data_IF_972873778938
#
_entry.id   IF_972873778938
#
_cell.length_a   1.000
_cell.length_b   1.000
_cell.length_c   1.000
_cell.angle_alpha   90.00
_cell.angle_beta   90.00
_cell.angle_gamma   90.00
#
_symmetry.space_group_name_H-M   'P 1'
#
loop_
_entity.id
_entity.type
_entity.pdbx_description
1 polymer ?
#
# COMPACT_ATOMS: atom_id res chain seq x y z
N UNK A 1 -1.86 -0.12 15.86
CA UNK A 1 -2.38 -0.70 16.79
C UNK A 1 -2.21 -2.58 16.50
N UNK A 2 -1.14 -3.20 17.09
CA UNK A 2 -2.00 -4.40 16.52
C UNK A 2 -3.15 -4.98 17.30
N UNK A 3 -3.59 -5.93 16.63
CA UNK A 3 -5.42 -6.98 17.26
C UNK A 3 -4.86 -8.58 16.90
N UNK A 4 -4.09 -8.96 18.32
CA UNK A 4 -4.59 -10.33 18.22
C UNK A 4 -6.14 -10.57 17.94
N UNK A 5 -6.31 -11.77 16.89
CA UNK A 5 -7.89 -12.44 16.54
C UNK A 5 -7.69 -13.70 16.77
N UNK A 6 -8.55 -14.37 17.59
CA UNK A 6 -8.48 -15.63 18.05
C UNK A 6 -10.64 -16.43 17.93
N UNK A 7 -9.90 -17.70 17.24
CA UNK A 7 -11.32 -18.07 17.66
C UNK A 7 -11.33 -19.20 17.51
N UNK A 8 -12.27 -19.98 17.92
CA UNK A 8 -11.89 -22.13 18.37
C UNK A 8 -12.31 -22.19 16.90
N UNK A 9 -13.24 -22.17 16.19
CA UNK A 9 -13.06 -22.11 14.30
C UNK A 9 -12.20 -22.62 13.80
N UNK A 10 -11.43 -23.39 13.77
CA UNK A 10 -9.77 -23.22 12.61
C UNK A 10 -10.45 -23.54 11.10
N UNK A 11 -9.75 -23.77 9.93
CA UNK A 11 -10.14 -23.87 8.80
C UNK A 11 -11.38 -23.08 8.23
N UNK A 12 -11.28 -21.94 8.73
CA UNK A 12 -12.69 -20.97 8.10
C UNK A 12 -11.84 -19.71 7.56
N UNK A 13 -12.73 -18.65 6.60
CA UNK A 13 -12.49 -17.38 6.68
C UNK A 13 -12.74 -16.77 7.98
N UNK A 14 -12.06 -16.10 8.38
CA UNK A 14 -11.73 -15.17 9.76
C UNK A 14 -12.69 -13.81 9.66
N UNK A 15 -12.85 -13.45 7.93
CA UNK A 15 -13.83 -12.03 8.05
C UNK A 15 -14.94 -12.82 7.98
N UNK A 16 -15.60 -13.79 6.88
CA UNK A 16 -16.77 -14.39 6.85
C UNK A 16 -17.15 -14.80 8.50
N UNK A 17 -16.43 -15.35 9.52
CA UNK A 17 -16.54 -15.67 10.56
C UNK A 17 -17.04 -14.40 11.20
N UNK A 18 -16.19 -13.58 11.00
CA UNK A 18 -16.79 -11.73 12.09
C UNK A 18 -18.23 -11.23 11.71
N UNK A 19 -17.79 -11.67 10.34
CA UNK A 19 -19.39 -11.19 9.31
C UNK A 19 -20.90 -12.04 9.90
N UNK A 20 -20.61 -13.22 10.21
CA UNK A 20 -21.77 -13.94 10.56
C UNK A 20 -21.79 -14.55 12.05
N UNK A 21 -20.89 -14.45 13.26
CA UNK A 21 -20.58 -15.16 14.09
C UNK A 21 -19.82 -13.94 15.15
N UNK A 22 -20.16 -12.64 15.16
CA UNK A 22 -18.83 -12.06 15.99
C UNK A 22 -18.41 -12.52 17.43
N UNK A 23 -19.58 -12.81 17.90
CA UNK A 23 -19.45 -13.25 19.28
C UNK A 23 -18.67 -14.21 19.77
N UNK A 24 -18.12 -15.00 18.36
CA UNK A 24 -17.29 -16.15 18.34
C UNK A 24 -15.88 -15.87 18.09
N UNK A 25 -15.59 -14.95 17.88
CA UNK A 25 -14.20 -13.98 17.85
C UNK A 25 -13.37 -13.22 19.09
N UNK A 26 -12.42 -13.68 19.16
CA UNK A 26 -11.95 -12.94 20.61
C UNK A 26 -11.41 -11.79 19.72
N UNK A 27 -11.22 -10.72 20.10
CA UNK A 27 -10.11 -9.40 19.52
C UNK A 27 -9.24 -8.42 21.00
N UNK A 28 -8.26 -9.20 20.89
CA UNK A 28 -7.26 -8.25 22.03
C UNK A 28 -6.82 -7.17 21.38
N UNK A 29 -6.58 -5.95 21.66
CA UNK A 29 -5.20 -4.98 20.87
C UNK A 29 -4.43 -5.19 21.91
N UNK A 30 -3.38 -5.28 21.19
CA UNK A 30 -1.85 -4.75 21.87
C UNK A 30 -1.47 -3.96 21.94
N UNK A 31 -1.13 -2.81 23.29
CA UNK A 31 -0.46 -1.39 23.48
C UNK A 31 1.08 -1.97 22.82
N UNK A 32 1.62 -1.12 22.24
CA UNK A 32 2.68 -1.01 21.52
C UNK A 32 3.78 -1.17 22.54
N UNK A 33 3.90 0.03 23.25
CA UNK A 33 4.51 0.68 24.68
C UNK A 33 5.29 -0.73 25.68
N UNK A 34 4.01 -1.11 26.47
CA UNK A 34 3.83 -2.49 27.39
C UNK A 34 4.42 -3.27 26.63
N UNK A 35 4.10 -3.57 25.38
CA UNK A 35 4.36 -4.74 24.87
C UNK A 35 3.22 -5.95 25.06
N UNK A 36 3.44 -7.25 24.61
CA UNK A 36 2.27 -7.91 24.77
C UNK A 36 3.09 -9.18 25.69
N UNK A 37 2.17 -9.68 26.53
CA UNK A 37 2.58 -10.02 28.01
C UNK A 37 2.07 -11.91 28.07
N UNK A 38 2.35 -12.90 28.68
CA UNK A 38 2.28 -14.02 28.80
C UNK A 38 1.06 -14.38 29.63
N UNK A 39 0.68 -13.59 30.18
CA UNK A 39 -0.93 -13.53 31.04
C UNK A 39 -2.04 -13.26 29.99
N UNK A 40 -1.75 -12.22 28.95
CA UNK A 40 -2.43 -11.81 28.40
C UNK A 40 -2.70 -12.90 26.87
N UNK A 41 -1.98 -13.80 26.75
CA UNK A 41 -2.18 -14.71 25.79
C UNK A 41 -2.82 -16.20 27.01
N UNK A 42 -2.64 -16.16 28.00
CA UNK A 42 -3.14 -16.76 28.93
C UNK A 42 -4.65 -16.81 28.58
N UNK A 43 -5.31 -15.09 28.90
CA UNK A 43 -6.52 -14.97 29.14
C UNK A 43 -7.03 -15.26 27.87
N UNK A 44 -6.24 -14.72 26.59
CA UNK A 44 -6.82 -15.18 25.31
C UNK A 44 -7.20 -16.87 25.13
N UNK A 45 -6.23 -17.79 25.53
CA UNK A 45 -6.12 -19.29 25.32
C UNK A 45 -7.79 -19.89 26.28
N UNK A 46 -8.07 -18.97 27.49
CA UNK A 46 -8.74 -19.25 28.65
C UNK A 46 -9.98 -18.54 27.90
N UNK A 47 -10.22 -17.65 27.16
CA UNK A 47 -11.62 -17.47 26.25
C UNK A 47 -11.61 -18.24 25.31
N UNK A 48 -10.70 -18.98 24.67
CA UNK A 48 -11.32 -20.11 23.84
C UNK A 48 -11.39 -21.46 24.78
N UNK A 49 -11.82 -21.47 25.74
CA UNK A 49 -12.53 -22.63 26.44
C UNK A 49 -11.35 -23.46 26.78
N UNK A 50 -9.89 -22.83 26.96
CA UNK A 50 -9.32 -24.45 26.63
C UNK A 50 -8.58 -24.63 28.38
N UNK A 51 -8.52 -25.78 28.62
CA UNK A 51 -8.03 -26.01 29.85
C UNK A 51 -6.78 -27.26 30.38
N UNK A 52 -6.22 -27.20 31.56
CA UNK A 52 -5.04 -27.82 31.68
C UNK A 52 -3.94 -27.63 31.06
N UNK A 53 -3.40 -29.04 30.41
CA UNK A 53 -2.48 -28.92 28.97
C UNK A 53 -2.54 -27.91 28.12
N UNK A 54 -3.42 -28.13 27.66
CA UNK A 54 -3.59 -27.00 26.10
C UNK A 54 -4.03 -25.94 26.25
N UNK A 55 -4.83 -25.44 27.86
CA UNK A 55 -4.18 -24.01 27.96
C UNK A 55 -2.95 -23.25 27.91
N UNK A 56 -1.96 -24.11 29.03
CA UNK A 56 -0.42 -23.82 28.96
C UNK A 56 0.01 -23.76 27.35
N UNK A 57 -0.20 -24.78 26.49
CA UNK A 57 0.45 -25.20 25.22
C UNK A 57 -0.07 -23.93 24.30
N UNK A 58 -1.51 -23.64 24.38
CA UNK A 58 -1.96 -22.49 23.61
C UNK A 58 -1.31 -21.62 24.47
N UNK A 59 -1.27 -21.04 25.22
CA UNK A 59 -0.59 -19.45 25.58
C UNK A 59 0.26 -19.68 25.13
N UNK A 60 1.72 -20.54 25.21
CA UNK A 60 3.00 -20.54 25.09
C UNK A 60 2.89 -20.20 23.41
N UNK A 61 1.75 -20.67 22.49
CA UNK A 61 2.34 -20.45 21.21
C UNK A 61 1.34 -19.19 20.25
N UNK A 62 0.35 -18.92 21.24
CA UNK A 62 0.02 -17.35 21.01
C UNK A 62 1.02 -16.22 21.66
N UNK A 63 1.89 -16.70 22.56
CA UNK A 63 2.61 -15.56 22.86
C UNK A 63 4.02 -15.92 21.75
N UNK A 64 4.45 -17.15 21.77
CA UNK A 64 5.33 -16.80 20.53
C UNK A 64 5.37 -16.46 19.35
N UNK A 65 4.32 -16.66 18.90
CA UNK A 65 3.60 -15.86 17.93
C UNK A 65 3.76 -14.74 17.51
N UNK A 66 3.13 -13.71 18.86
CA UNK A 66 3.13 -12.13 18.26
C UNK A 66 4.93 -11.64 18.90
N UNK A 67 5.94 -12.73 19.46
CA UNK A 67 7.00 -12.07 19.44
C UNK A 67 7.45 -12.30 18.03
N UNK A 68 7.47 -13.15 17.11
CA UNK A 68 7.65 -13.65 15.87
C UNK A 68 7.12 -12.15 15.16
N UNK A 69 5.92 -12.29 15.15
CA UNK A 69 5.01 -10.99 14.46
C UNK A 69 5.86 -9.58 14.79
N UNK A 70 6.66 -9.05 16.14
CA UNK A 70 6.91 -8.15 16.35
C UNK A 70 8.59 -7.94 15.98
N UNK A 71 8.92 -8.95 16.11
CA UNK A 71 10.45 -9.42 15.68
C UNK A 71 10.85 -9.48 14.04
N UNK A 72 9.77 -9.67 13.27
CA UNK A 72 10.02 -9.75 12.00
C UNK A 72 9.34 -8.58 11.30
N UNK A 73 8.81 -7.30 12.37
CA UNK A 73 8.04 -6.20 11.38
C UNK A 73 6.92 -7.15 10.24
N UNK A 74 6.06 -8.37 11.08
CA UNK A 74 4.87 -8.84 10.30
C UNK A 74 4.16 -7.53 10.37
N UNK A 75 3.24 -7.85 9.26
CA UNK A 75 2.07 -6.63 9.19
C UNK A 75 0.69 -7.73 9.35
N UNK A 76 0.49 -9.18 8.89
CA UNK A 76 -0.34 -10.24 9.22
C UNK A 76 0.80 -11.32 9.33
N UNK A 77 0.04 -12.28 10.79
CA UNK A 77 0.73 -13.13 11.31
C UNK A 77 -0.66 -14.46 11.08
N UNK A 78 -0.88 -15.17 11.01
CA UNK A 78 -1.83 -16.42 11.22
C UNK A 78 -1.14 -17.47 11.03
N UNK A 79 -1.77 -18.43 11.50
CA UNK A 79 -1.96 -20.33 12.01
C UNK A 79 -3.23 -20.16 11.71
N UNK A 80 -3.93 -21.01 10.83
CA UNK A 80 -4.90 -21.41 10.40
C UNK A 80 -5.14 -22.83 9.92
N UNK A 81 -5.29 -23.84 10.87
CA UNK A 81 -6.06 -23.65 12.02
C UNK A 81 -4.66 -24.07 12.79
N UNK A 82 -4.41 -23.96 14.22
CA UNK A 82 -4.21 -24.56 14.96
C UNK A 82 -4.51 -25.80 15.27
N UNK A 83 -4.10 -26.97 15.43
CA UNK A 83 -4.84 -28.11 15.79
C UNK A 83 -3.90 -28.70 17.08
N UNK A 84 -5.38 -29.41 17.58
CA UNK A 84 -4.63 -30.11 18.87
C UNK A 84 -4.55 -32.20 18.42
N UNK A 85 -3.40 -32.49 18.21
CA UNK A 85 -3.30 -33.48 17.52
C UNK A 85 -4.31 -35.17 19.33
N UNK A 86 -4.20 -36.17 18.26
CA UNK A 86 -4.74 -37.57 19.32
C UNK A 86 -3.66 -37.44 20.28
N UNK A 87 -2.26 -36.90 20.30
CA UNK A 87 -1.28 -37.54 20.97
C UNK A 87 -1.22 -36.09 22.04
N UNK A 88 -1.94 -34.95 21.88
CA UNK A 88 -1.95 -34.00 22.43
C UNK A 88 -1.21 -33.10 22.00
N UNK A 89 -0.23 -32.83 21.18
CA UNK A 89 0.56 -31.87 20.77
C UNK A 89 -0.22 -30.92 19.30
N UNK A 90 -0.31 -29.26 19.57
CA UNK A 90 -0.21 -28.31 19.15
C UNK A 90 0.40 -28.17 17.84
N UNK A 91 0.02 -28.39 16.39
CA UNK A 91 0.41 -28.46 15.13
C UNK A 91 -0.06 -26.92 14.72
N UNK A 92 1.14 -26.16 13.53
CA UNK A 92 -0.04 -25.23 12.84
C UNK A 92 -0.07 -26.09 11.74
N UNK A 93 -1.05 -26.33 11.49
CA UNK A 93 -1.28 -26.93 10.25
C UNK A 93 -1.07 -25.98 8.70
N UNK A 94 -1.28 -24.82 9.08
CA UNK A 94 -1.05 -23.95 8.39
C UNK A 94 -0.67 -22.25 8.29
N UNK A 95 0.36 -21.68 8.00
CA UNK A 95 0.94 -20.57 8.16
C UNK A 95 0.77 -19.35 7.26
N UNK A 96 0.40 -18.21 7.58
CA UNK A 96 0.53 -17.39 6.73
C UNK A 96 1.34 -15.75 7.57
N UNK A 97 2.35 -15.74 6.67
CA UNK A 97 2.96 -14.07 7.01
C UNK A 97 3.46 -13.15 5.79
N UNK A 98 2.83 -12.34 6.45
CA UNK A 98 3.27 -10.74 5.61
C UNK A 98 4.08 -9.90 6.57
N UNK A 99 5.53 -9.68 5.79
CA UNK A 99 6.41 -8.59 6.37
C UNK A 99 6.09 -7.24 5.74
N UNK A 100 6.00 -6.17 6.65
CA UNK A 100 6.44 -4.36 6.14
C UNK A 100 7.64 -4.76 5.46
N UNK A 101 7.30 -4.22 4.20
CA UNK A 101 8.55 -3.75 2.66
C UNK A 101 9.30 -3.02 3.32
N UNK A 102 8.65 -2.03 3.99
CA UNK A 102 10.12 -0.56 4.82
C UNK A 102 10.79 -1.40 5.83
N UNK A 103 10.28 -2.86 6.68
CA UNK A 103 11.09 -2.82 7.52
C UNK A 103 12.40 -4.49 6.93
N UNK A 104 12.00 -4.26 5.61
CA UNK A 104 13.01 -5.74 5.24
C UNK A 104 14.44 -5.30 5.29
N UNK A 105 14.98 -3.90 5.18
CA UNK A 105 16.00 -3.59 4.96
C UNK A 105 16.85 -4.01 6.13
N UNK A 106 16.30 -4.52 7.67
CA UNK A 106 16.44 -4.82 8.91
C UNK A 106 16.60 -6.09 9.16
N UNK A 107 16.23 -7.01 8.50
CA UNK A 107 15.49 -8.27 8.02
C UNK A 107 16.41 -9.31 6.87
N UNK A 108 17.89 -9.50 7.34
CA UNK A 108 18.49 -9.92 5.93
C UNK A 108 18.37 -10.93 5.94
N UNK A 109 17.80 -12.01 6.71
CA UNK A 109 17.30 -13.23 7.01
C UNK A 109 16.24 -13.35 5.78
N UNK A 110 15.29 -12.80 5.62
CA UNK A 110 13.69 -12.98 5.74
C UNK A 110 13.38 -12.33 4.07
N UNK A 111 14.23 -10.88 3.98
CA UNK A 111 14.44 -10.51 2.77
C UNK A 111 14.75 -10.92 1.45
N UNK A 112 15.76 -11.77 1.35
CA UNK A 112 15.77 -13.05 0.05
C UNK A 112 14.63 -13.90 -0.46
N UNK A 113 13.31 -14.13 0.59
CA UNK A 113 12.60 -14.90 0.76
C UNK A 113 11.44 -14.79 0.55
N UNK A 114 11.38 -12.54 0.45
CA UNK A 114 10.20 -12.19 0.47
C UNK A 114 10.41 -11.56 -0.66
N UNK A 115 9.06 -11.52 -1.35
CA UNK A 115 8.59 -10.87 -2.84
C UNK A 115 8.34 -9.32 -2.30
N UNK A 116 9.15 -8.40 -2.64
CA UNK A 116 8.63 -6.79 -2.37
C UNK A 116 7.66 -6.52 -3.17
N UNK A 117 6.71 -5.81 -2.25
CA UNK A 117 5.59 -5.33 -2.62
C UNK A 117 4.39 -6.10 -2.36
N UNK A 118 4.69 -7.23 -1.96
CA UNK A 118 3.51 -8.49 -1.34
C UNK A 118 2.63 -8.02 -0.23
N UNK A 119 2.91 -7.28 0.38
CA UNK A 119 2.25 -6.84 1.94
C UNK A 119 1.48 -5.65 1.88
N UNK A 120 1.33 -4.87 0.28
CA UNK A 120 1.06 -3.80 -0.02
C UNK A 120 -0.42 -4.04 -0.93
N UNK A 121 -0.83 -5.57 -1.12
CA UNK A 121 -1.87 -5.70 -1.95
C UNK A 121 -2.59 -7.10 -1.32
N UNK A 122 -3.71 -7.08 -0.95
CA UNK A 122 -4.90 -8.13 -0.55
C UNK A 122 -4.27 -9.56 -1.34
N UNK A 123 -3.50 -9.11 -2.40
CA UNK A 123 -3.58 -10.24 -3.72
C UNK A 123 -2.32 -10.14 -4.24
N UNK A 124 -1.56 -11.26 -4.91
CA UNK A 124 -0.67 -11.19 -5.72
C UNK A 124 -0.87 -9.77 -6.17
N UNK A 125 0.84 -9.35 -6.72
CA UNK A 125 0.49 -8.25 -7.42
C UNK A 125 0.92 -8.76 -8.84
N UNK A 126 -0.03 -7.44 -9.57
CA UNK A 126 -0.32 -7.57 -11.04
C UNK A 126 0.75 -7.69 -11.84
N UNK A 127 0.93 -7.86 -13.00
CA UNK A 127 2.31 -7.81 -13.86
C UNK A 127 2.76 -6.36 -14.05
N UNK A 128 1.65 -5.62 -14.06
CA UNK A 128 1.96 -3.64 -14.10
C UNK A 128 2.29 -3.52 -12.48
N UNK A 129 2.02 -3.66 -11.76
CA UNK A 129 2.88 -3.58 -10.29
C UNK A 129 3.74 -3.68 -10.19
N UNK A 130 4.15 -5.04 -10.83
CA UNK A 130 5.66 -5.81 -10.93
C UNK A 130 6.58 -4.62 -11.68
N UNK A 131 6.09 -4.34 -12.48
CA UNK A 131 7.11 -3.23 -13.37
C UNK A 131 6.90 -2.44 -12.57
N UNK A 132 6.16 -1.57 -11.79
CA UNK A 132 6.20 -0.20 -11.26
C UNK A 132 7.05 -0.33 -9.79
N UNK A 133 7.23 -1.76 -8.89
CA UNK A 133 7.85 -1.56 -8.50
C UNK A 133 9.73 -1.96 -8.95
N UNK A 134 9.92 -2.62 -10.11
CA UNK A 134 10.91 -2.44 -10.75
C UNK A 134 11.22 -0.71 -11.16
N UNK A 135 10.17 -0.13 -11.90
CA UNK A 135 10.79 1.19 -11.69
C UNK A 135 11.16 2.33 -10.58
N UNK A 136 10.37 1.89 -9.71
CA UNK A 136 11.11 2.15 -8.12
C UNK A 136 12.29 1.24 -7.75
N UNK A 137 12.58 0.61 -7.76
CA UNK A 137 14.23 0.17 -7.17
C UNK A 137 15.36 -0.19 -8.45
N UNK A 138 15.07 0.42 -9.46
CA UNK A 138 15.79 1.27 -10.37
C UNK A 138 16.96 2.02 -10.01
N UNK A 139 16.36 3.35 -9.38
CA UNK A 139 17.07 4.51 -8.88
C UNK A 139 16.16 4.09 -7.31
N UNK A 140 17.19 3.49 -6.40
CA UNK A 140 16.03 3.59 -4.86
C UNK A 140 16.71 4.50 -3.83
N UNK A 141 17.92 5.78 -4.28
CA UNK A 141 19.01 6.25 -3.75
C UNK A 141 18.01 7.74 -4.12
N UNK A 142 16.76 7.82 -4.84
CA UNK A 142 15.99 9.31 -5.19
C UNK A 142 14.89 8.81 -5.20
N UNK A 143 13.64 9.01 -4.51
CA UNK A 143 12.77 9.63 -4.49
C UNK A 143 11.60 7.64 -4.57
N UNK A 144 10.18 8.02 -4.55
CA UNK A 144 10.06 6.64 -4.05
C UNK A 144 8.97 7.08 -5.56
N UNK A 145 8.39 5.86 -6.04
CA UNK A 145 7.26 5.50 -7.26
C UNK A 145 6.90 4.40 -6.63
N UNK A 146 5.06 4.25 -5.97
CA UNK A 146 4.14 3.71 -5.61
C UNK A 146 3.27 3.45 -6.41
N UNK A 147 2.49 2.23 -6.49
CA UNK A 147 1.73 2.02 -7.32
C UNK A 147 1.34 1.14 -7.68
N UNK A 148 -0.20 1.05 -7.36
CA UNK A 148 -1.38 0.19 -7.30
C UNK A 148 -2.37 -0.01 -8.36
N UNK A 149 -2.79 -0.90 -8.40
CA UNK A 149 -4.13 -1.22 -9.94
C UNK A 149 -5.09 -1.70 -8.82
N UNK A 150 -6.37 -0.80 -9.76
CA UNK A 150 -7.58 -0.67 -9.18
C UNK A 150 -8.48 -1.38 -9.83
N UNK A 151 -9.31 -2.05 -9.39
CA UNK A 151 -10.62 -3.14 -10.38
C UNK A 151 -11.15 -2.01 -11.11
N UNK A 152 -10.93 -1.72 -12.72
CA UNK A 152 -12.22 -1.01 -13.45
C UNK A 152 -11.53 0.19 -13.52
N UNK A 153 -12.42 0.92 -13.66
CA UNK A 153 -11.61 3.10 -13.40
C UNK A 153 -11.31 2.97 -14.46
N UNK A 154 -11.33 4.29 -15.40
CA UNK A 154 -10.62 4.86 -16.29
C UNK A 154 -10.18 6.39 -16.51
N UNK A 155 -9.60 6.73 -14.95
CA UNK A 155 -8.89 7.72 -14.98
C UNK A 155 -7.72 7.17 -14.44
N UNK A 156 -6.32 7.50 -14.83
CA UNK A 156 -5.05 7.62 -14.40
C UNK A 156 -4.78 8.66 -13.17
N UNK A 157 -4.31 8.08 -12.32
CA UNK A 157 -4.12 8.82 -11.03
C UNK A 157 -2.69 9.06 -10.59
N UNK A 158 -1.92 10.25 -10.39
CA UNK A 158 -1.08 10.29 -9.91
C UNK A 158 -1.12 11.04 -8.85
N UNK A 159 -0.42 11.42 -7.83
CA UNK A 159 -0.17 12.29 -6.80
C UNK A 159 1.10 12.15 -6.38
N UNK A 160 1.27 13.54 -5.75
CA UNK A 160 2.41 13.50 -4.80
C UNK A 160 2.54 14.15 -3.25
N UNK A 161 3.00 12.77 -2.30
CA UNK A 161 3.06 13.06 -1.15
C UNK A 161 1.81 12.37 -0.67
N UNK A 162 1.74 11.80 0.27
CA UNK A 162 1.04 10.57 0.74
C UNK A 162 0.01 11.15 1.47
N UNK A 163 -0.53 11.97 2.42
CA UNK A 163 -1.91 12.68 2.80
C UNK A 163 -2.55 13.78 2.03
N UNK A 164 -1.82 13.75 0.52
CA UNK A 164 -2.42 14.99 -0.39
C UNK A 164 -3.18 14.01 -1.07
N UNK A 165 -2.32 12.78 -1.56
CA UNK A 165 -3.12 11.86 -2.74
C UNK A 165 -4.25 11.27 -1.94
N UNK A 166 -4.35 10.64 -0.76
CA UNK A 166 -5.87 10.31 -0.15
C UNK A 166 -6.57 11.52 -0.53
N UNK A 167 -6.18 12.19 -0.21
CA UNK A 167 -7.59 13.66 -0.29
C UNK A 167 -7.97 13.97 -1.92
N UNK A 168 -7.47 14.22 -2.57
CA UNK A 168 -7.41 13.64 -4.10
C UNK A 168 -8.23 12.98 -4.36
N UNK A 169 -7.86 11.62 -4.33
CA UNK A 169 -8.53 10.20 -4.19
C UNK A 169 -10.17 10.35 -3.91
N UNK A 170 -9.98 10.73 -2.83
CA UNK A 170 -11.36 10.84 -2.25
C UNK A 170 -12.21 11.97 -2.85
N UNK A 171 -11.83 12.89 -2.92
CA UNK A 171 -12.38 14.19 -3.79
C UNK A 171 -12.61 13.39 -5.23
N UNK A 172 -11.73 12.71 -5.69
CA UNK A 172 -12.24 12.14 -7.49
C UNK A 172 -13.13 11.20 -7.23
N UNK A 173 -13.41 10.41 -6.04
CA UNK A 173 -14.54 9.53 -5.82
C UNK A 173 -15.94 10.06 -5.85
N UNK A 174 -15.87 10.95 -4.69
CA UNK A 174 -16.88 11.96 -4.69
C UNK A 174 -17.73 12.35 -5.42
N UNK A 175 -16.65 13.03 -6.53
CA UNK A 175 -16.92 13.79 -7.95
C UNK A 175 -17.60 12.80 -8.74
N UNK A 176 -17.94 11.63 -8.25
CA UNK A 176 -17.97 10.32 -9.45
C UNK A 176 -16.96 10.08 -10.72
N UNK A 177 -16.24 10.21 -10.51
CA UNK A 177 -14.58 9.85 -10.83
C UNK A 177 -14.21 8.64 -10.87
N UNK A 178 -13.81 7.67 -11.51
CA UNK A 178 -13.89 6.33 -11.31
C UNK A 178 -12.00 6.36 -11.52
N UNK A 179 -11.47 6.09 -10.56
CA UNK A 179 -9.58 6.22 -10.50
C UNK A 179 -9.65 4.48 -11.16
N UNK A 180 -8.37 4.31 -12.27
CA UNK A 180 -8.13 3.25 -12.66
C UNK A 180 -7.17 2.47 -11.83
N UNK A 181 -6.28 2.86 -10.75
CA UNK A 181 -5.22 3.21 -9.90
C UNK A 181 -4.96 3.98 -8.82
N UNK A 182 -4.47 3.57 -7.69
CA UNK A 182 -3.44 4.86 -7.11
C UNK A 182 -2.09 4.73 -7.13
N UNK A 183 -1.31 5.74 -7.42
CA UNK A 183 0.31 6.28 -7.79
C UNK A 183 0.27 7.25 -6.96
N UNK A 184 1.81 7.19 -6.16
CA UNK A 184 2.17 8.00 -5.50
C UNK A 184 3.95 8.12 -6.28
N UNK A 185 4.33 9.24 -5.99
CA UNK A 185 5.69 9.89 -5.72
C UNK A 185 6.18 10.42 -4.78
N UNK A 186 7.18 10.56 -4.35
CA UNK A 186 7.78 11.68 -3.24
C UNK A 186 9.31 11.49 -3.02
N UNK A 187 9.76 12.31 -1.98
CA UNK A 187 11.03 12.45 -1.53
C UNK A 187 11.78 13.17 -3.06
N UNK A 188 11.66 13.87 -3.96
CA UNK A 188 12.30 14.24 -5.47
C UNK A 188 12.43 13.37 -6.11
N UNK A 189 11.28 12.40 -6.69
CA UNK A 189 12.28 11.49 -7.54
C UNK A 189 12.90 11.57 -9.21
N UNK A 190 13.16 10.95 -9.35
CA UNK A 190 14.29 11.46 -10.99
C UNK A 190 13.34 11.55 -12.17
N UNK A 191 14.06 12.22 -13.06
CA UNK A 191 13.00 12.33 -14.03
C UNK A 191 12.35 11.10 -14.80
N UNK A 192 13.52 9.96 -14.94
CA UNK A 192 13.15 8.81 -15.33
C UNK A 192 12.44 7.86 -14.38
N UNK A 193 12.02 7.95 -12.63
CA UNK A 193 11.55 7.67 -12.55
C UNK A 193 10.31 8.20 -12.57
N UNK A 194 9.67 9.31 -12.39
CA UNK A 194 8.12 9.42 -12.86
C UNK A 194 7.78 9.84 -14.26
N UNK A 195 8.62 9.37 -14.76
CA UNK A 195 8.04 9.04 -17.34
C UNK A 195 7.62 7.79 -16.76
N UNK A 196 9.18 6.70 -16.15
CA UNK A 196 8.39 5.63 -15.92
C UNK A 196 6.65 5.25 -15.04
N UNK A 197 6.60 5.95 -13.83
CA UNK A 197 5.48 5.46 -13.45
C UNK A 197 4.50 5.62 -14.36
N UNK A 198 4.43 7.29 -14.53
CA UNK A 198 3.51 8.42 -15.25
C UNK A 198 2.92 6.98 -16.62
N UNK A 199 4.47 6.26 -17.72
CA UNK A 199 3.77 5.14 -18.24
C UNK A 199 3.16 3.70 -17.90
N UNK A 200 3.54 3.52 -16.52
CA UNK A 200 2.62 2.26 -15.98
C UNK A 200 1.41 3.18 -15.77
N UNK A 201 1.14 4.24 -15.36
CA UNK A 201 -0.33 4.43 -15.01
C UNK A 201 -1.16 3.95 -16.12
N UNK A 202 -0.59 5.08 -17.30
CA UNK A 202 -1.28 5.17 -18.57
C UNK A 202 -1.19 3.76 -19.78
N UNK A 203 -0.56 3.13 -19.05
CA UNK A 203 -0.18 1.56 -20.04
C UNK A 203 -2.09 0.43 -19.47
N UNK A 204 -2.37 1.06 -18.49
CA UNK A 204 -3.54 0.39 -17.83
C UNK A 204 -4.50 0.71 -18.83
N UNK A 205 -5.23 -0.78 -18.91
CA UNK A 205 -5.97 -0.89 -20.00
C UNK A 205 -7.46 -0.03 -19.58
N UNK A 206 -8.21 0.31 -20.60
CA UNK A 206 -9.14 1.50 -20.38
C UNK A 206 -9.38 3.29 -19.60
N UNK A 207 -7.76 3.40 -19.66
CA UNK A 207 -7.42 4.49 -18.86
C UNK A 207 -7.92 5.23 -20.31
N UNK A 208 -8.79 6.28 -19.96
CA UNK A 208 -9.12 7.12 -20.58
C UNK A 208 -9.09 9.12 -20.76
N UNK A 209 -8.25 9.09 -19.26
CA UNK A 209 -7.98 10.31 -18.83
C UNK A 209 -6.78 10.28 -17.69
N UNK A 210 -5.99 11.08 -17.57
CA UNK A 210 -5.10 11.68 -16.25
C UNK A 210 -5.03 12.31 -15.53
N UNK A 211 -5.19 12.35 -14.53
CA UNK A 211 -4.58 13.14 -13.24
C UNK A 211 -3.80 13.52 -12.58
N UNK A 212 -2.91 13.86 -12.71
CA UNK A 212 -1.55 14.89 -11.51
C UNK A 212 -1.89 15.87 -10.37
N UNK A 213 -1.93 15.41 -9.06
CA UNK A 213 -1.91 16.33 -8.18
C UNK A 213 -1.20 16.38 -7.16
N UNK A 214 -0.79 17.29 -7.25
CA UNK A 214 0.20 17.64 -5.81
C UNK A 214 -0.10 18.75 -4.68
N UNK A 215 0.65 18.14 -3.37
CA UNK A 215 0.60 19.30 -2.54
C UNK A 215 1.53 20.65 -3.34
N UNK A 216 1.43 21.54 -2.17
CA UNK A 216 2.76 22.61 -2.43
C UNK A 216 3.88 22.35 -2.23
N UNK A 217 5.12 21.75 -3.23
CA UNK A 217 6.19 20.95 -2.50
C UNK A 217 7.54 21.82 -2.13
N UNK A 218 8.35 21.28 -1.27
CA UNK A 218 9.46 22.39 -0.72
C UNK A 218 10.27 21.63 -0.94
N UNK A 219 10.14 20.54 -1.37
CA UNK A 219 11.83 19.38 -1.30
C UNK A 219 11.78 18.92 -3.07
N UNK A 220 10.46 18.31 -3.61
CA UNK A 220 10.29 18.05 -4.84
C UNK A 220 10.32 19.06 -6.39
N UNK A 221 11.66 18.72 -6.94
CA UNK A 221 11.71 19.57 -8.15
C UNK A 221 10.62 19.82 -9.12
N UNK A 222 9.62 20.47 -9.07
CA UNK A 222 8.67 20.48 -10.36
C UNK A 222 9.22 20.44 -11.69
N UNK A 223 10.07 21.05 -11.73
CA UNK A 223 10.50 20.95 -13.32
C UNK A 223 10.55 19.78 -13.67
N UNK A 224 11.70 18.67 -12.99
CA UNK A 224 11.95 17.29 -13.04
C UNK A 224 10.80 16.43 -12.86
N UNK A 225 9.85 16.99 -12.57
CA UNK A 225 8.27 16.01 -12.43
C UNK A 225 8.07 16.32 -13.79
N UNK A 226 7.61 17.67 -14.00
CA UNK A 226 7.06 17.75 -15.57
C UNK A 226 7.87 17.48 -16.69
N UNK A 227 9.12 17.42 -16.42
CA UNK A 227 9.77 16.76 -17.90
C UNK A 227 9.80 15.58 -17.73
N UNK A 228 9.05 14.41 -16.75
CA UNK A 228 9.30 13.33 -16.57
C UNK A 228 7.72 13.22 -17.28
N UNK A 229 6.77 13.55 -16.84
CA UNK A 229 5.43 13.48 -17.54
C UNK A 229 5.45 13.80 -19.09
N UNK A 230 6.17 14.89 -19.76
CA UNK A 230 6.21 14.80 -21.09
C UNK A 230 6.90 14.40 -21.56
N UNK A 231 7.97 13.96 -20.92
CA UNK A 231 8.56 12.55 -21.71
C UNK A 231 7.79 11.47 -21.49
N UNK A 232 7.15 10.81 -20.99
CA UNK A 232 6.49 9.62 -20.91
C UNK A 232 5.33 9.88 -21.89
N UNK A 233 4.27 11.05 -22.13
CA UNK A 233 3.86 11.61 -23.38
C UNK A 233 4.14 11.13 -24.54
N UNK A 234 5.00 11.57 -25.13
CA UNK A 234 6.21 12.00 -26.36
C UNK A 234 6.43 10.24 -26.56
N UNK A 235 7.19 9.71 -25.73
CA UNK A 235 7.47 8.12 -25.63
C UNK A 235 6.05 7.47 -25.86
N UNK A 236 4.83 7.27 -25.50
CA UNK A 236 3.64 6.96 -25.95
C UNK A 236 3.37 7.58 -26.95
N UNK A 237 3.58 8.25 -27.52
CA UNK A 237 2.58 9.20 -28.79
C UNK A 237 1.36 9.71 -28.10
N UNK A 238 1.27 9.84 -27.06
CA UNK A 238 0.13 10.92 -26.20
C UNK A 238 0.06 12.36 -26.85
N UNK A 239 -1.15 12.34 -27.27
CA UNK A 239 -1.38 14.08 -27.93
C UNK A 239 -1.91 14.61 -26.40
N UNK A 240 -1.26 15.32 -25.50
CA UNK A 240 -2.04 16.30 -24.76
C UNK A 240 -3.30 17.12 -25.12
N UNK A 241 -3.39 17.80 -26.11
CA UNK A 241 -4.61 18.32 -26.41
C UNK A 241 -5.55 17.64 -26.56
N UNK A 242 -5.84 16.12 -27.24
CA UNK A 242 -6.99 15.48 -27.28
C UNK A 242 -7.21 14.01 -26.35
N UNK A 243 -6.27 14.16 -25.12
CA UNK A 243 -6.45 13.42 -24.45
C UNK A 243 -6.39 13.66 -23.20
N UNK A 244 -7.60 13.77 -22.41
CA UNK A 244 -8.30 14.49 -21.28
C UNK A 244 -7.05 14.53 -19.87
N UNK A 245 -6.18 15.45 -19.93
CA UNK A 245 -5.39 15.50 -18.57
C UNK A 245 -5.63 16.94 -18.09
N UNK A 246 -5.76 16.61 -16.64
CA UNK A 246 -5.13 18.04 -15.93
C UNK A 246 -3.89 17.41 -14.29
N UNK A 247 -3.25 18.84 -14.72
CA UNK A 247 -1.85 18.65 -13.75
C UNK A 247 -1.62 19.82 -12.74
N UNK A 248 -2.22 19.44 -11.48
CA UNK A 248 -1.78 20.52 -10.44
C UNK A 248 -0.66 20.04 -9.77
N UNK A 249 0.32 20.99 -10.08
CA UNK A 249 1.49 20.64 -9.70
C UNK A 249 2.51 22.29 -9.81
N UNK A 250 2.63 22.60 -8.07
CA UNK A 250 3.01 23.74 -7.39
C UNK A 250 4.44 22.80 -6.47
N UNK A 251 5.34 24.16 -6.41
CA UNK A 251 6.44 24.15 -5.24
C UNK A 251 7.55 24.60 -6.31
N UNK A 252 8.50 24.14 -5.75
CA UNK A 252 10.24 24.62 -6.03
C UNK A 252 10.12 24.46 -7.71
N UNK A 253 10.78 25.27 -8.18
CA UNK A 253 11.09 25.34 -9.86
C UNK A 253 10.05 25.45 -10.54
N UNK A 254 8.54 25.94 -10.13
CA UNK A 254 7.42 26.22 -10.47
C UNK A 254 7.16 26.86 -11.77
N UNK A 255 8.37 27.84 -12.31
CA UNK A 255 8.08 28.87 -13.11
C UNK A 255 8.87 27.94 -14.26
N UNK A 256 9.77 27.03 -14.15
CA UNK A 256 10.48 25.84 -15.02
C UNK A 256 9.18 25.06 -15.32
N UNK A 257 8.67 24.44 -14.64
CA UNK A 257 7.62 23.53 -14.54
C UNK A 257 6.81 24.09 -15.71
N UNK A 258 5.91 25.01 -15.40
CA UNK A 258 5.19 25.88 -16.30
C UNK A 258 5.74 26.04 -17.51
N UNK A 259 6.89 26.43 -17.77
CA UNK A 259 7.52 26.90 -19.28
C UNK A 259 7.34 25.52 -19.94
N UNK A 260 7.75 24.22 -19.29
CA UNK A 260 7.99 22.59 -20.04
C UNK A 260 6.62 22.45 -20.53
N UNK A 261 5.60 22.17 -19.49
CA UNK A 261 4.15 21.96 -19.82
C UNK A 261 3.91 23.18 -21.46
N UNK A 262 3.93 24.32 -21.11
CA UNK A 262 3.16 25.29 -21.89
C UNK A 262 4.47 24.85 -23.52
N UNK A 263 5.51 24.38 -23.43
CA UNK A 263 5.71 24.35 -24.89
C UNK A 263 5.63 22.49 -24.74
N UNK A 264 5.02 22.00 -24.23
CA UNK A 264 4.79 20.64 -24.42
C UNK A 264 3.26 20.84 -25.00
N UNK A 265 2.54 21.44 -24.87
CA UNK A 265 0.91 21.46 -24.81
C UNK A 265 0.39 20.78 -23.71
N UNK A 266 0.46 20.58 -22.74
CA UNK A 266 0.09 19.84 -21.44
C UNK A 266 -0.83 20.78 -20.82
N UNK A 267 -1.98 20.72 -20.54
CA UNK A 267 -2.88 21.47 -19.51
C UNK A 267 -2.52 21.45 -17.89
N UNK A 268 -1.99 22.66 -17.38
CA UNK A 268 -1.69 22.78 -16.16
C UNK A 268 -2.06 23.90 -15.51
N UNK A 269 -1.92 23.60 -14.09
CA UNK A 269 -2.82 24.83 -13.33
C UNK A 269 -1.98 25.05 -12.21
N UNK A 270 -1.14 24.37 -11.67
CA UNK A 270 0.09 24.78 -10.88
C UNK A 270 -1.33 25.16 -9.46
N UNK A 271 -0.83 26.22 -8.53
CA UNK A 271 -1.08 26.54 -7.05
C UNK A 271 -2.59 27.15 -7.60
N UNK A 272 -2.77 27.88 -8.90
CA UNK A 272 -3.83 28.34 -9.14
C UNK A 272 -5.37 28.15 -8.84
N UNK A 273 -5.33 26.47 -8.89
CA UNK A 273 -6.35 26.21 -8.23
C UNK A 273 -6.41 25.23 -6.96
N UNK A 274 -7.24 24.80 -5.95
CA UNK A 274 -6.85 24.06 -5.14
C UNK A 274 -7.00 22.50 -5.40
N UNK A 275 -6.08 21.74 -4.74
CA UNK A 275 -6.15 19.78 -4.69
C UNK A 275 -7.81 19.38 -5.34
N UNK A 276 -8.79 19.95 -4.29
CA UNK A 276 -10.17 19.54 -4.59
C UNK A 276 -10.95 20.15 -5.73
N UNK A 277 -10.28 21.25 -6.30
CA UNK A 277 -11.38 21.70 -7.48
C UNK A 277 -10.42 21.22 -8.75
N UNK A 278 -8.62 20.69 -8.70
CA UNK A 278 -8.28 19.55 -9.70
C UNK A 278 -9.20 18.36 -9.54
N UNK A 279 -9.34 17.86 -8.56
CA UNK A 279 -10.21 16.57 -8.75
C UNK A 279 -11.71 16.63 -9.18
N UNK A 280 -12.23 17.87 -9.29
CA UNK A 280 -13.88 18.48 -10.15
C UNK A 280 -13.90 18.10 -11.35
#
# INVERSE_FOLDING_TARGET
>A
MPIIIASREGGVDIEDLANTQPNRIIKTPVNTIEGFHPFQAKEIASALDLKGKDLQKATSVIWRLYKVFDQYDATILEINPLVITASGEMVAAAILMAVDDDGLYRQPTLSPKVEPGSDRAWRPLTELEKKMVAVDTAEPYRGTARYTEMEGGNIGFLCGGGGGSLLVYDALLRYGGKPANYAEFGGNPTQTKVSGLVKGVLSKPGVAGFIVDTNITNNTQTDVVAKGIVQAFQEMNINPETFPTIVRLAGINDVQARKIFRDAGVPYYMDDITMEAAAR
#
